data_IF_113506195068
#
_entry.id   IF_113506195068
#
_cell.length_a   1.000
_cell.length_b   1.000
_cell.length_c   1.000
_cell.angle_alpha   90.00
_cell.angle_beta   90.00
_cell.angle_gamma   90.00
#
_symmetry.space_group_name_H-M   'P 1'
#
loop_
_entity.id
_entity.type
_entity.pdbx_description
1 polymer ?
#
# COMPACT_ATOMS: atom_id res chain seq x y z
N UNK A 1 37.04 -5.80 35.71
CA UNK A 1 35.50 -5.11 35.71
C UNK A 1 34.47 -4.29 35.61
N UNK A 2 35.11 -3.19 35.00
CA UNK A 2 34.58 -1.47 35.57
C UNK A 2 33.80 -1.21 33.52
N UNK A 3 34.08 -1.51 32.51
CA UNK A 3 33.58 -1.64 31.40
C UNK A 3 31.90 -1.89 31.17
N UNK A 4 31.44 -2.95 31.75
CA UNK A 4 29.92 -3.43 31.45
C UNK A 4 28.98 -2.40 32.25
N UNK A 5 29.34 -1.57 32.88
CA UNK A 5 28.57 -0.15 33.44
C UNK A 5 28.18 0.73 33.02
N UNK A 6 29.10 1.21 31.69
CA UNK A 6 28.57 2.53 31.00
C UNK A 6 27.97 2.57 29.47
N UNK A 7 27.57 0.94 29.54
CA UNK A 7 26.70 0.71 27.89
C UNK A 7 25.15 1.09 28.41
N UNK A 8 25.09 0.47 29.93
CA UNK A 8 23.04 0.49 30.22
C UNK A 8 22.39 2.13 30.41
N UNK A 9 23.61 2.95 31.10
CA UNK A 9 22.93 4.15 31.05
C UNK A 9 23.11 4.80 29.42
N UNK A 10 23.96 4.73 28.72
CA UNK A 10 23.19 4.84 27.05
C UNK A 10 21.91 4.57 26.15
N UNK A 11 22.09 2.97 26.63
CA UNK A 11 20.65 2.93 26.30
C UNK A 11 19.72 2.87 26.68
N UNK A 12 19.35 3.48 27.62
CA UNK A 12 17.92 4.42 28.98
C UNK A 12 18.17 5.72 28.14
N UNK A 13 19.31 6.42 27.87
CA UNK A 13 18.87 7.47 27.19
C UNK A 13 18.43 8.03 25.83
N UNK A 14 18.71 6.58 24.86
CA UNK A 14 18.20 7.08 23.56
C UNK A 14 16.83 5.93 23.28
N UNK A 15 16.62 5.07 24.63
CA UNK A 15 14.66 5.09 24.72
C UNK A 15 14.32 6.53 24.53
N UNK A 16 14.64 7.26 25.48
CA UNK A 16 13.30 8.40 25.91
C UNK A 16 13.43 9.31 24.81
N UNK A 17 14.43 9.15 23.96
CA UNK A 17 14.33 10.36 22.65
C UNK A 17 12.95 9.56 21.63
N UNK A 18 12.96 8.35 21.88
CA UNK A 18 12.28 7.83 20.96
C UNK A 18 11.09 7.61 20.64
N UNK A 19 10.47 7.71 22.22
CA UNK A 19 9.09 8.11 22.64
C UNK A 19 8.35 9.48 22.31
N UNK A 20 8.99 10.87 22.57
CA UNK A 20 8.38 12.03 22.36
C UNK A 20 8.53 12.70 20.58
N UNK A 21 9.29 11.90 19.89
CA UNK A 21 9.26 12.10 18.47
C UNK A 21 7.59 12.07 17.49
N UNK A 22 6.89 11.67 18.16
CA UNK A 22 5.66 11.31 17.68
C UNK A 22 4.39 12.22 17.39
N UNK A 23 4.71 13.34 17.71
CA UNK A 23 3.55 14.40 17.83
C UNK A 23 3.88 15.65 16.96
N UNK A 24 4.70 15.81 16.29
CA UNK A 24 4.85 17.14 15.43
C UNK A 24 4.64 17.39 13.70
N UNK A 25 3.72 17.07 13.21
CA UNK A 25 3.29 18.19 12.19
C UNK A 25 1.45 18.68 12.30
N UNK A 26 1.77 19.38 12.80
CA UNK A 26 0.62 20.73 13.35
C UNK A 26 1.39 21.73 11.50
N UNK A 27 0.14 21.92 10.95
CA UNK A 27 -0.32 23.10 10.03
C UNK A 27 0.54 23.38 9.43
N UNK A 28 0.17 23.34 7.85
CA UNK A 28 0.19 24.39 6.86
C UNK A 28 -0.93 25.46 6.17
N UNK A 29 -1.18 26.05 6.62
CA UNK A 29 -1.91 27.31 6.30
C UNK A 29 -1.62 28.06 5.16
N UNK A 30 -2.20 27.52 4.12
CA UNK A 30 -2.26 27.79 2.93
C UNK A 30 -3.60 28.79 2.08
N UNK A 31 -3.53 30.06 2.58
CA UNK A 31 -4.63 31.09 2.06
C UNK A 31 -3.85 31.53 0.96
N UNK A 32 -4.67 31.16 -0.24
CA UNK A 32 -3.99 31.76 -1.67
C UNK A 32 -5.96 32.01 -2.42
N UNK A 33 -5.95 33.26 -2.75
CA UNK A 33 -7.18 33.54 -3.76
C UNK A 33 -6.81 33.41 -5.29
N UNK A 34 -8.11 32.74 -5.65
CA UNK A 34 -7.92 32.99 -6.98
C UNK A 34 -9.33 32.83 -8.03
N UNK A 35 -9.71 34.39 -7.98
CA UNK A 35 -11.05 34.97 -8.73
C UNK A 35 -11.15 34.11 -10.29
N UNK A 36 -12.52 33.21 -10.29
CA UNK A 36 -12.91 33.40 -11.47
C UNK A 36 -14.28 33.85 -11.62
N UNK A 37 -14.67 35.08 -11.97
CA UNK A 37 -15.75 35.27 -12.31
C UNK A 37 -16.20 34.86 -13.92
N UNK A 38 -17.26 34.06 -14.22
CA UNK A 38 -17.52 33.10 -15.23
C UNK A 38 -19.17 34.08 -15.18
N UNK A 39 -19.15 35.09 -15.76
CA UNK A 39 -20.91 35.09 -16.16
C UNK A 39 -21.57 34.69 -16.96
N UNK A 40 -22.47 34.50 -17.12
CA UNK A 40 -23.62 33.87 -18.03
C UNK A 40 -25.22 33.45 -17.53
N UNK A 41 -25.87 34.13 -17.19
CA UNK A 41 -27.10 34.80 -18.27
C UNK A 41 -28.21 33.91 -19.26
N UNK A 42 -29.00 34.53 -18.75
CA UNK A 42 -30.32 33.83 -18.88
C UNK A 42 -31.18 33.36 -17.88
N UNK A 43 -31.95 34.14 -17.87
CA UNK A 43 -33.74 34.74 -18.45
C UNK A 43 -34.46 33.25 -18.63
N UNK A 44 -35.42 33.06 -18.17
CA UNK A 44 -36.78 33.78 -17.76
C UNK A 44 -37.61 32.73 -18.02
N UNK A 45 -38.75 32.55 -16.79
CA UNK A 45 -39.72 31.77 -17.22
C UNK A 45 -40.47 30.85 -15.76
N UNK A 46 -41.83 31.55 -15.68
CA UNK A 46 -42.66 31.50 -14.51
C UNK A 46 -43.52 30.26 -14.87
N UNK A 47 -44.28 29.56 -13.44
CA UNK A 47 -45.36 29.04 -13.29
C UNK A 47 -45.11 28.53 -11.91
N UNK A 48 -45.78 29.33 -10.77
CA UNK A 48 -47.37 29.34 -10.56
C UNK A 48 -47.82 28.01 -10.10
N UNK A 49 -47.64 27.96 -8.97
CA UNK A 49 -48.98 27.62 -8.03
C UNK A 49 -49.75 25.90 -7.85
N UNK A 50 -49.47 25.35 -6.72
CA UNK A 50 -50.40 24.47 -6.10
C UNK A 50 -50.00 24.23 -4.59
N UNK A 51 -51.14 24.98 -3.79
CA UNK A 51 -50.45 23.93 -2.52
C UNK A 51 -51.70 23.01 -2.02
N UNK A 52 -51.96 22.30 -2.14
CA UNK A 52 -52.85 21.37 -1.44
C UNK A 52 -52.53 19.56 -1.16
N UNK A 53 -52.19 18.60 -0.95
CA UNK A 53 -52.37 17.60 -0.92
C UNK A 53 -52.06 16.43 -0.10
N UNK A 54 -51.48 16.20 1.17
CA UNK A 54 -51.29 14.76 1.42
C UNK A 54 -49.82 14.48 1.72
N UNK A 55 -49.43 14.32 3.21
CA UNK A 55 -48.34 13.67 3.54
C UNK A 55 -48.39 11.83 2.90
N UNK A 56 -47.57 11.35 2.54
CA UNK A 56 -47.55 9.92 2.53
C UNK A 56 -46.22 9.82 3.17
N UNK A 57 -46.60 8.90 4.63
CA UNK A 57 -46.12 7.94 5.41
C UNK A 57 -45.50 7.00 4.36
N UNK A 58 -44.35 6.62 5.12
CA UNK A 58 -43.10 5.16 4.35
C UNK A 58 -42.74 5.97 2.63
N UNK A 59 -41.16 6.43 3.24
CA UNK A 59 -40.53 6.45 2.23
C UNK A 59 -39.35 5.50 2.88
N UNK A 60 -38.97 5.03 2.48
CA UNK A 60 -37.76 3.77 2.96
C UNK A 60 -36.19 4.65 2.25
N UNK A 61 -35.58 4.50 2.93
CA UNK A 61 -34.36 5.63 2.54
C UNK A 61 -33.78 4.12 1.50
N UNK A 62 -34.44 4.77 0.42
CA UNK A 62 -33.36 4.35 -0.78
C UNK A 62 -32.22 5.34 -1.31
N UNK A 63 -31.00 4.53 -0.65
CA UNK A 63 -29.80 5.20 -0.36
C UNK A 63 -29.11 5.88 -1.53
N UNK A 64 -29.81 6.46 -2.16
CA UNK A 64 -29.33 7.51 -3.67
C UNK A 64 -28.49 6.85 -4.37
N UNK A 65 -28.44 5.66 -4.96
CA UNK A 65 -27.47 4.99 -5.66
C UNK A 65 -28.03 4.76 -7.30
N UNK A 66 -28.95 4.57 -6.95
CA UNK A 66 -29.69 4.76 -8.88
C UNK A 66 -30.01 6.18 -9.05
N UNK A 67 -30.40 6.77 -8.41
CA UNK A 67 -30.62 8.42 -8.79
C UNK A 67 -29.32 9.13 -9.23
N UNK A 68 -28.21 9.05 -8.59
CA UNK A 68 -26.40 9.61 -8.67
C UNK A 68 -26.54 9.41 -10.07
N UNK A 69 -26.45 8.21 -11.43
CA UNK A 69 -26.24 8.19 -12.23
C UNK A 69 -26.72 9.07 -13.52
N UNK A 70 -27.83 9.04 -13.21
CA UNK A 70 -29.08 9.57 -14.45
C UNK A 70 -28.98 10.80 -14.05
N UNK A 71 -28.85 11.65 -12.82
CA UNK A 71 -28.51 12.82 -12.87
C UNK A 71 -27.16 13.76 -13.61
N UNK A 72 -26.17 12.78 -13.10
CA UNK A 72 -24.89 13.27 -13.07
C UNK A 72 -24.06 12.67 -14.96
N UNK A 73 -24.65 12.58 -15.90
CA UNK A 73 -24.80 12.35 -16.80
C UNK A 73 -23.37 11.85 -17.08
N UNK A 74 -23.13 10.57 -16.28
CA UNK A 74 -21.80 9.88 -15.89
C UNK A 74 -20.77 10.53 -15.39
N UNK A 75 -20.47 11.72 -14.95
CA UNK A 75 -19.68 12.28 -13.94
C UNK A 75 -19.68 11.54 -13.01
N UNK A 76 -20.37 11.03 -12.12
CA UNK A 76 -20.18 10.28 -11.27
C UNK A 76 -19.41 8.94 -11.06
N UNK A 77 -19.49 8.60 -11.99
CA UNK A 77 -19.06 7.02 -12.36
C UNK A 77 -17.30 7.70 -12.49
N UNK A 78 -17.17 8.60 -13.71
CA UNK A 78 -15.37 8.86 -13.92
C UNK A 78 -15.31 9.59 -12.59
N UNK A 79 -16.04 10.23 -11.77
CA UNK A 79 -15.21 10.58 -10.55
C UNK A 79 -14.65 9.24 -9.53
N UNK A 80 -15.47 8.38 -9.31
CA UNK A 80 -15.24 6.77 -9.37
C UNK A 80 -13.76 6.50 -9.79
N UNK A 81 -14.31 6.28 -10.54
CA UNK A 81 -12.59 5.44 -11.18
C UNK A 81 -11.28 6.42 -11.22
N UNK A 82 -11.76 7.71 -10.97
CA UNK A 82 -10.49 8.53 -11.27
C UNK A 82 -10.06 8.51 -9.44
N UNK A 83 -11.36 8.46 -8.54
CA UNK A 83 -10.46 8.13 -6.84
C UNK A 83 -10.56 6.88 -7.23
N UNK A 84 -10.82 5.94 -7.49
CA UNK A 84 -10.20 4.11 -7.69
C UNK A 84 -8.72 4.49 -8.21
N UNK A 85 -8.87 4.82 -9.27
CA UNK A 85 -7.24 4.65 -9.60
C UNK A 85 -5.97 5.68 -8.68
N UNK A 86 -6.78 6.95 -8.41
CA UNK A 86 -5.88 7.54 -7.10
C UNK A 86 -5.68 6.54 -5.75
N UNK A 87 -6.36 5.47 -5.67
CA UNK A 87 -6.22 5.31 -4.13
C UNK A 87 -5.26 4.26 -4.06
N UNK A 88 -4.17 3.78 -4.07
CA UNK A 88 -3.61 2.44 -4.14
C UNK A 88 -3.77 1.29 -3.60
N UNK A 89 -5.10 1.06 -4.02
CA UNK A 89 -5.08 -0.32 -3.19
C UNK A 89 -6.49 0.24 -2.39
N UNK A 90 -7.54 0.67 -2.53
CA UNK A 90 -8.80 1.02 -1.35
C UNK A 90 -9.84 1.07 -1.94
N UNK A 91 -9.49 0.58 -3.73
CA UNK A 91 -10.65 0.60 -4.60
C UNK A 91 -10.69 -0.84 -4.23
N UNK A 92 -12.45 -1.15 -4.17
CA UNK A 92 -12.70 -2.44 -4.29
C UNK A 92 -12.53 -3.48 -5.39
N UNK A 93 -11.29 -3.07 -6.10
CA UNK A 93 -10.63 -3.70 -7.56
C UNK A 93 -9.26 -4.23 -6.57
N UNK A 94 -8.61 -3.46 -5.73
CA UNK A 94 -7.77 -3.24 -5.10
C UNK A 94 -7.37 -4.34 -4.05
N UNK A 95 -8.93 -4.19 -2.91
CA UNK A 95 -9.48 -5.74 -2.48
C UNK A 95 -9.17 -6.85 -3.19
N UNK A 96 -9.96 -7.21 -4.18
CA UNK A 96 -10.44 -8.14 -4.62
C UNK A 96 -8.64 -9.08 -5.60
N UNK A 97 -7.82 -7.79 -5.77
CA UNK A 97 -6.50 -8.15 -6.09
C UNK A 97 -5.64 -8.97 -5.08
N UNK A 98 -5.46 -8.13 -3.79
CA UNK A 98 -4.88 -8.53 -2.64
C UNK A 98 -5.59 -9.53 -2.18
N UNK A 99 -6.96 -9.75 -1.84
CA UNK A 99 -7.48 -11.44 -1.99
C UNK A 99 -6.86 -12.54 -2.48
N UNK A 100 -7.09 -12.41 -3.75
CA UNK A 100 -6.71 -13.66 -4.70
C UNK A 100 -5.00 -13.69 -4.54
N UNK A 101 -4.03 -12.42 -4.32
CA UNK A 101 -2.69 -12.38 -4.32
C UNK A 101 -2.65 -13.03 -2.90
N UNK A 102 -3.32 -13.33 -2.04
CA UNK A 102 -3.45 -13.91 -0.46
C UNK A 102 -4.09 -15.19 -0.59
N UNK A 103 -4.71 -15.81 -1.41
CA UNK A 103 -5.25 -17.44 -1.78
C UNK A 103 -4.16 -17.79 -2.37
N UNK A 104 -3.51 -17.08 -3.40
CA UNK A 104 -2.34 -17.83 -4.25
C UNK A 104 -1.24 -17.84 -3.25
N UNK A 105 -1.21 -17.23 -2.46
CA UNK A 105 0.05 -17.77 -0.87
C UNK A 105 0.22 -18.82 -0.77
N UNK A 106 -1.58 -18.51 0.46
CA UNK A 106 -1.69 -19.44 0.72
C UNK A 106 -1.61 -21.24 0.15
N UNK A 107 -2.42 -20.95 -0.95
CA UNK A 107 -2.17 -22.33 -1.82
C UNK A 107 -0.34 -22.78 -2.29
N UNK A 108 0.46 -21.80 -2.60
CA UNK A 108 2.21 -21.82 -3.07
C UNK A 108 2.46 -22.44 -1.33
N UNK A 109 2.13 -21.48 0.01
CA UNK A 109 3.02 -22.12 0.88
C UNK A 109 2.29 -23.71 1.72
N UNK A 110 0.78 -23.80 1.46
CA UNK A 110 0.60 -25.43 1.28
C UNK A 110 1.29 -26.00 0.51
N UNK A 111 1.58 -25.96 -1.04
CA UNK A 111 2.36 -26.77 -2.18
C UNK A 111 4.03 -26.93 -1.97
N UNK A 112 4.34 -26.06 -1.36
CA UNK A 112 5.78 -25.58 -0.89
C UNK A 112 6.44 -25.21 0.74
N UNK A 113 6.20 -26.09 1.81
CA UNK A 113 6.72 -25.91 2.83
C UNK A 113 8.21 -25.31 3.06
N UNK A 114 9.02 -25.95 1.96
CA UNK A 114 10.51 -25.72 1.84
C UNK A 114 10.22 -23.96 1.64
N UNK A 115 9.62 -23.50 1.70
CA UNK A 115 9.62 -21.76 1.34
C UNK A 115 9.86 -21.14 2.82
N UNK A 116 9.04 -21.69 3.52
CA UNK A 116 9.05 -20.90 4.82
C UNK A 116 10.73 -21.25 5.84
N UNK A 117 11.63 -22.50 5.27
CA UNK A 117 12.41 -22.93 5.99
C UNK A 117 13.62 -22.17 5.33
N UNK A 118 13.60 -22.38 4.19
CA UNK A 118 14.55 -20.77 3.66
C UNK A 118 15.10 -19.64 3.44
N UNK A 119 13.74 -19.22 4.18
CA UNK A 119 13.67 -18.08 5.13
C UNK A 119 13.80 -18.02 5.95
N UNK A 120 14.40 -19.14 7.22
CA UNK A 120 13.99 -19.16 8.62
C UNK A 120 13.00 -18.24 9.08
N UNK A 121 11.44 -18.38 8.99
CA UNK A 121 10.67 -18.13 9.49
C UNK A 121 9.19 -18.88 9.75
N UNK A 122 8.35 -18.65 10.22
CA UNK A 122 7.21 -19.54 10.21
C UNK A 122 6.22 -19.01 9.22
N UNK A 123 5.58 -20.43 8.59
CA UNK A 123 4.76 -19.90 7.55
C UNK A 123 3.42 -19.06 7.64
N UNK A 124 3.22 -19.25 9.33
CA UNK A 124 2.02 -18.15 9.58
C UNK A 124 2.83 -16.85 9.86
N UNK A 125 4.17 -16.66 10.13
CA UNK A 125 4.16 -15.25 10.03
C UNK A 125 4.73 -14.79 8.50
N UNK A 126 4.70 -15.36 7.89
CA UNK A 126 5.41 -15.58 6.21
C UNK A 126 4.10 -14.61 5.84
N UNK A 127 3.15 -15.71 5.80
CA UNK A 127 1.72 -15.37 5.72
C UNK A 127 0.74 -13.66 6.31
N UNK A 128 1.58 -13.50 7.54
CA UNK A 128 1.12 -11.93 8.17
C UNK A 128 1.59 -10.83 7.74
N UNK A 129 3.10 -11.17 7.19
CA UNK A 129 4.07 -10.20 6.78
C UNK A 129 3.35 -9.78 5.50
N UNK A 130 3.26 -10.74 5.14
CA UNK A 130 2.67 -10.69 3.35
C UNK A 130 1.30 -10.12 3.07
N UNK A 131 0.54 -10.29 4.03
CA UNK A 131 -0.78 -9.48 4.31
C UNK A 131 -0.38 -8.16 5.00
N UNK A 132 0.12 -7.74 5.12
CA UNK A 132 0.52 -6.27 5.79
C UNK A 132 1.35 -5.84 4.49
N UNK A 133 1.97 -6.48 3.77
CA UNK A 133 3.03 -5.65 2.23
C UNK A 133 1.32 -5.45 1.42
N UNK A 134 0.37 -6.17 1.55
CA UNK A 134 -0.34 -5.70 0.62
C UNK A 134 -1.65 -4.76 0.71
N UNK A 135 -1.37 -4.07 1.60
CA UNK A 135 -1.91 -2.59 2.15
C UNK A 135 -1.69 -1.61 1.60
N UNK A 136 -0.53 -1.80 1.34
CA UNK A 136 0.40 -0.49 0.58
C UNK A 136 0.73 -1.33 -1.16
N UNK A 137 0.54 -2.14 -1.29
CA UNK A 137 0.79 -2.93 -2.71
C UNK A 137 0.02 -4.14 -2.75
N UNK A 138 -1.31 -4.17 -3.25
CA UNK A 138 -2.22 -4.74 -3.27
C UNK A 138 -1.82 -5.73 -4.64
N UNK A 139 -1.01 -5.23 -5.69
CA UNK A 139 -0.78 -5.51 -6.73
C UNK A 139 0.49 -6.84 -7.18
N UNK A 140 1.12 -6.63 -5.08
CA UNK A 140 2.38 -7.27 -4.85
C UNK A 140 2.28 -8.57 -5.07
N UNK A 141 2.86 -10.02 -5.87
CA UNK A 141 2.86 -11.28 -5.96
C UNK A 141 3.99 -11.52 -4.92
N UNK A 142 3.47 -13.19 -4.77
CA UNK A 142 3.81 -13.60 -3.13
C UNK A 142 5.23 -13.92 -3.59
N UNK A 143 5.81 -14.14 -4.89
CA UNK A 143 6.79 -14.70 -4.98
C UNK A 143 8.13 -13.23 -5.05
N UNK A 144 7.38 -11.77 -5.39
CA UNK A 144 8.04 -11.06 -5.30
C UNK A 144 8.50 -10.46 -3.74
N UNK A 145 7.33 -10.81 -2.90
CA UNK A 145 7.50 -10.47 -1.22
C UNK A 145 8.25 -11.59 -1.04
N UNK A 146 8.63 -12.61 -1.21
CA UNK A 146 10.00 -13.80 -0.92
C UNK A 146 10.93 -13.26 -1.35
N UNK A 147 10.97 -13.06 -2.66
CA UNK A 147 12.47 -12.08 -3.23
C UNK A 147 13.10 -11.18 -2.35
N UNK A 148 12.26 -10.37 -2.44
CA UNK A 148 12.06 -9.19 -1.49
C UNK A 148 12.89 -9.06 -0.08
N UNK A 149 12.43 -10.30 0.68
CA UNK A 149 12.59 -10.84 1.88
C UNK A 149 14.09 -11.74 1.97
N UNK A 150 14.26 -12.75 1.07
CA UNK A 150 15.68 -13.42 0.78
C UNK A 150 16.82 -12.15 0.25
N UNK A 151 16.67 -11.06 -0.36
CA UNK A 151 17.71 -10.25 -0.66
C UNK A 151 17.83 -9.93 0.43
N UNK A 152 16.98 -9.24 1.08
CA UNK A 152 17.14 -8.22 2.60
C UNK A 152 18.23 -9.17 3.36
N UNK A 153 17.65 -10.52 3.70
CA UNK A 153 18.71 -11.55 4.52
C UNK A 153 20.32 -11.48 4.06
N UNK A 154 20.11 -11.55 2.35
CA UNK A 154 21.78 -11.88 2.26
C UNK A 154 22.77 -10.88 2.03
N UNK A 155 21.88 -9.89 1.45
CA UNK A 155 22.85 -8.34 1.43
C UNK A 155 22.50 -7.57 3.05
N UNK A 156 21.70 -7.54 3.83
CA UNK A 156 21.31 -6.50 4.76
C UNK A 156 22.47 -6.42 5.51
N UNK A 157 23.67 -7.07 5.78
CA UNK A 157 24.45 -7.39 6.88
C UNK A 157 25.55 -6.20 6.53
N UNK A 158 25.60 -6.41 4.86
CA UNK A 158 26.60 -5.95 4.25
C UNK A 158 26.28 -4.28 3.40
N UNK A 159 25.05 -4.50 3.50
CA UNK A 159 24.48 -2.77 3.15
C UNK A 159 22.94 -2.81 3.64
N UNK A 160 23.16 -2.09 4.84
CA UNK A 160 22.02 -1.54 5.44
C UNK A 160 20.96 -0.67 5.44
N UNK A 161 21.18 -0.21 4.00
CA UNK A 161 20.07 0.40 3.28
C UNK A 161 19.60 -0.49 2.48
N UNK A 162 19.58 -2.06 1.95
CA UNK A 162 18.83 -2.48 1.77
C UNK A 162 18.37 -3.38 2.50
N UNK A 163 17.27 -2.97 2.84
CA UNK A 163 16.34 -3.82 4.22
C UNK A 163 14.30 -4.02 3.05
N UNK A 164 13.93 -5.04 3.73
CA UNK A 164 12.97 -5.38 2.90
C UNK A 164 12.25 -4.40 2.79
N UNK A 165 11.52 -3.58 3.78
CA UNK A 165 10.72 -2.33 3.75
C UNK A 165 11.21 -1.61 2.56
N UNK A 166 12.09 -1.00 2.22
CA UNK A 166 12.69 -0.36 0.90
C UNK A 166 12.91 -0.86 -0.14
N UNK A 167 12.98 -2.14 -0.36
CA UNK A 167 12.96 -3.40 -1.24
C UNK A 167 10.91 -2.92 -1.56
N UNK A 168 10.56 -3.17 -0.88
CA UNK A 168 8.98 -3.27 -0.97
C UNK A 168 8.44 -1.83 -1.39
N UNK A 169 9.22 -1.07 -0.96
CA UNK A 169 8.98 0.38 -1.24
C UNK A 169 9.08 0.30 -2.86
N UNK A 170 10.05 0.50 -3.03
CA UNK A 170 10.62 0.78 -4.70
C UNK A 170 9.30 -0.07 -5.47
N UNK A 171 9.00 -1.39 -5.07
CA UNK A 171 8.23 -2.44 -5.87
C UNK A 171 7.12 -1.58 -5.66
N UNK A 172 6.40 -1.08 -4.52
CA UNK A 172 5.23 -0.27 -4.82
C UNK A 172 5.43 1.01 -5.60
N UNK A 173 6.55 1.57 -5.60
CA UNK A 173 6.49 2.36 -6.76
C UNK A 173 6.12 2.10 -8.47
N UNK A 174 6.54 0.80 -8.75
CA UNK A 174 6.58 0.20 -10.00
C UNK A 174 7.70 -0.01 -10.54
N UNK A 175 8.68 -0.23 -9.70
CA UNK A 175 10.24 -0.47 -9.96
C UNK A 175 10.32 -1.89 -10.24
N UNK A 176 11.03 -2.52 -10.61
CA UNK A 176 11.15 -3.68 -10.47
C UNK A 176 12.34 -3.95 -9.67
N UNK A 177 12.68 -5.43 -9.08
CA UNK A 177 13.38 -5.90 -8.23
C UNK A 177 14.64 -5.21 -8.25
N UNK A 178 15.20 -5.43 -9.69
CA UNK A 178 16.56 -4.80 -9.77
C UNK A 178 16.72 -3.08 -10.49
N UNK A 179 15.91 -2.59 -10.41
CA UNK A 179 15.99 -1.38 -10.26
C UNK A 179 16.22 -0.91 -9.05
N UNK A 180 15.18 -1.63 -8.14
CA UNK A 180 14.89 -0.57 -6.96
C UNK A 180 16.24 -1.41 -5.80
N UNK A 181 17.16 -2.26 -6.21
CA UNK A 181 18.55 -2.37 -5.81
C UNK A 181 19.39 -1.53 -6.28
N UNK A 182 19.32 -1.47 -7.57
CA UNK A 182 20.11 0.03 -8.25
C UNK A 182 19.93 1.16 -6.80
N UNK A 183 18.65 1.84 -6.81
CA UNK A 183 18.35 2.78 -6.63
C UNK A 183 19.21 2.78 -4.83
N UNK A 184 18.89 1.59 -4.12
CA UNK A 184 19.37 1.22 -2.95
C UNK A 184 20.92 1.27 -3.07
N UNK A 185 21.74 1.67 -4.12
CA UNK A 185 23.12 2.06 -4.07
C UNK A 185 23.88 0.44 -4.76
N UNK A 186 23.55 -0.69 -5.14
CA UNK A 186 23.67 -1.61 -6.03
C UNK A 186 24.32 -1.51 -7.42
N UNK A 187 25.66 -2.00 -7.70
CA UNK A 187 25.52 -1.43 -9.43
C UNK A 187 24.85 -2.63 -9.70
N UNK A 188 24.31 -2.52 -10.99
CA UNK A 188 23.77 -3.50 -12.23
C UNK A 188 24.18 -4.82 -12.11
N UNK A 189 25.08 -4.90 -12.37
CA UNK A 189 25.52 -6.39 -12.30
C UNK A 189 25.38 -6.89 -10.83
N UNK A 190 25.44 -6.63 -9.43
CA UNK A 190 24.89 -6.88 -8.09
C UNK A 190 23.89 -7.10 -7.84
N UNK A 191 23.00 -5.93 -8.39
CA UNK A 191 21.63 -6.06 -8.78
C UNK A 191 20.80 -7.89 -9.29
N UNK A 192 21.59 -7.53 -10.24
CA UNK A 192 21.26 -8.82 -11.23
C UNK A 192 21.76 -10.31 -10.68
N UNK A 193 23.00 -10.66 -9.97
CA UNK A 193 23.49 -11.30 -9.39
C UNK A 193 22.38 -11.66 -7.79
N UNK A 194 21.94 -10.53 -7.24
CA UNK A 194 21.34 -10.83 -5.94
C UNK A 194 20.20 -11.13 -6.36
N UNK A 195 19.47 -10.69 -7.11
CA UNK A 195 17.95 -11.23 -8.34
C UNK A 195 18.01 -12.60 -8.42
N UNK A 196 19.02 -13.14 -9.03
CA UNK A 196 19.39 -14.18 -9.01
C UNK A 196 19.55 -15.37 -8.87
N UNK A 197 20.22 -15.09 -7.86
CA UNK A 197 20.57 -15.35 -6.35
C UNK A 197 19.71 -16.35 -5.78
N UNK A 198 18.64 -15.00 -5.48
CA UNK A 198 17.50 -14.98 -4.55
C UNK A 198 16.10 -16.15 -5.19
N UNK A 199 16.34 -15.92 -6.55
CA UNK A 199 15.45 -16.44 -7.60
C UNK A 199 15.62 -18.47 -7.04
N UNK A 200 17.37 -18.61 -7.52
CA UNK A 200 17.40 -19.91 -7.21
C UNK A 200 17.17 -20.70 -6.30
N UNK A 201 17.27 -19.76 -5.03
CA UNK A 201 16.96 -19.91 -3.84
C UNK A 201 15.77 -20.68 -3.61
N UNK A 202 14.61 -19.67 -3.87
CA UNK A 202 13.29 -19.72 -3.65
C UNK A 202 12.84 -20.89 -4.76
N UNK A 203 13.71 -20.87 -5.94
CA UNK A 203 13.50 -22.37 -7.00
C UNK A 203 13.60 -23.55 -6.32
N UNK A 204 14.77 -23.66 -5.93
CA UNK A 204 15.53 -24.81 -4.86
C UNK A 204 14.54 -24.85 -3.37
N UNK A 205 14.02 -24.08 -3.16
CA UNK A 205 13.09 -24.12 -1.64
C UNK A 205 11.81 -24.49 -2.09
N UNK A 206 11.15 -24.16 -3.47
CA UNK A 206 9.78 -25.07 -3.94
C UNK A 206 9.60 -26.33 -4.14
N UNK A 207 11.09 -26.59 -5.09
CA UNK A 207 11.30 -28.05 -4.95
C UNK A 207 11.51 -29.05 -4.23
N UNK A 208 11.78 -28.62 -2.94
CA UNK A 208 11.87 -29.32 -1.72
C UNK A 208 10.37 -29.76 -1.33
#
# INVERSE_FOLDING_TARGET
>A
MRRKRMNRLLEGLVFLFLVLGLCSTGFAQGRGHGGGRGSGGGIGGSAMGNPNGGRPDSVGVDRGLERSSNASKGRADNGRSTAADRSNGRSDEGLSRASDNLRRADKELSEHPGISSALHVNANDLRAQYKAALVTNPGLKFGQFVAATRVAQNLGRRNPNITRSAILAGLASGRSLGQTLQDLGLSERQANEARKQAEREIKRARDQ
#
